data_IF_869808362587
#
_entry.id   IF_869808362587
#
_cell.length_a   1.000
_cell.length_b   1.000
_cell.length_c   1.000
_cell.angle_alpha   90.00
_cell.angle_beta   90.00
_cell.angle_gamma   90.00
#
_symmetry.space_group_name_H-M   'P 1'
#
loop_
_entity.id
_entity.type
_entity.pdbx_description
1 polymer ?
#
# COMPACT_ATOMS: atom_id res chain seq x y z
N UNK A 1 -14.01 11.36 -0.11
CA UNK A 1 -13.66 9.92 0.10
C UNK A 1 -12.57 9.58 0.34
N UNK A 2 -12.55 8.58 1.27
CA UNK A 2 -11.03 8.06 1.91
C UNK A 2 -10.89 6.63 1.47
N UNK A 3 -10.08 6.22 0.98
CA UNK A 3 -9.81 4.53 0.45
C UNK A 3 -8.56 4.04 1.83
N UNK A 4 -8.66 3.24 2.39
CA UNK A 4 -7.55 3.00 3.21
C UNK A 4 -6.72 1.21 2.54
N UNK A 5 -5.81 0.78 1.64
CA UNK A 5 -5.28 -0.17 1.12
C UNK A 5 -4.22 -0.69 2.28
N UNK A 6 -4.37 -2.12 2.37
CA UNK A 6 -3.39 -3.22 2.36
C UNK A 6 -2.98 -4.20 1.15
N UNK A 7 -1.52 -3.91 1.01
CA UNK A 7 -1.35 -4.97 -0.12
C UNK A 7 -0.22 -5.52 0.39
N UNK A 8 -0.05 -6.87 0.43
CA UNK A 8 0.53 -8.06 0.91
C UNK A 8 1.00 -9.52 0.06
N UNK A 9 2.76 -9.53 0.32
CA UNK A 9 3.22 -10.59 -0.90
C UNK A 9 4.25 -11.17 0.03
N UNK A 10 5.05 -11.46 -1.44
CA UNK A 10 6.53 -12.11 -0.73
C UNK A 10 7.59 -10.79 -1.68
N UNK A 11 8.96 -10.75 -1.12
CA UNK A 11 9.71 -9.89 -1.84
C UNK A 11 10.41 -10.20 -3.71
N UNK A 12 9.75 -9.81 -4.39
CA UNK A 12 9.71 -9.87 -6.18
C UNK A 12 8.45 -9.84 -6.63
N UNK A 13 7.55 -9.58 -6.18
CA UNK A 13 6.08 -9.87 -6.37
C UNK A 13 5.49 -8.30 -6.90
N UNK A 14 5.76 -7.51 -6.49
CA UNK A 14 5.37 -6.54 -7.24
C UNK A 14 4.73 -5.57 -5.82
N UNK A 15 4.79 -6.10 -4.62
CA UNK A 15 3.95 -5.63 -3.61
C UNK A 15 4.13 -4.00 -3.62
N UNK A 16 5.28 -3.29 -3.33
CA UNK A 16 5.89 -1.52 -3.23
C UNK A 16 5.64 -1.16 -4.37
N UNK A 17 5.82 -1.64 -5.78
CA UNK A 17 5.52 -1.31 -6.89
C UNK A 17 3.70 -0.69 -7.19
N UNK A 18 3.21 -2.18 -6.71
CA UNK A 18 1.90 -1.69 -6.67
C UNK A 18 1.14 -0.74 -6.25
N UNK A 19 1.94 -0.51 -5.00
CA UNK A 19 1.19 0.73 -3.60
C UNK A 19 1.75 1.86 -4.64
N UNK A 20 3.16 2.08 -4.38
CA UNK A 20 3.43 3.17 -5.62
C UNK A 20 2.49 3.67 -6.37
N UNK A 21 2.74 3.10 -7.32
CA UNK A 21 1.65 3.12 -8.88
C UNK A 21 0.40 3.65 -8.43
N UNK A 22 -0.43 3.39 -7.84
CA UNK A 22 -1.32 3.44 -7.16
C UNK A 22 -1.30 5.22 -6.63
N UNK A 23 -0.29 5.27 -5.48
CA UNK A 23 -0.22 6.60 -5.42
C UNK A 23 0.15 7.62 -6.62
N UNK A 24 0.92 6.82 -7.43
CA UNK A 24 1.71 8.15 -8.55
C UNK A 24 -0.01 8.60 -9.46
N UNK A 25 -0.72 7.60 -9.24
CA UNK A 25 -2.06 7.76 -10.29
C UNK A 25 -2.99 8.58 -9.85
N UNK A 26 -3.62 8.14 -8.51
CA UNK A 26 -4.32 9.34 -7.89
C UNK A 26 -3.70 10.88 -7.03
N UNK A 27 -2.16 10.91 -7.34
CA UNK A 27 -1.96 12.24 -7.20
C UNK A 27 -1.95 13.29 -8.41
N UNK A 28 -1.92 12.16 -9.80
CA UNK A 28 -1.84 12.89 -11.00
C UNK A 28 -3.77 13.31 -11.21
N UNK A 29 -4.61 12.18 -10.25
CA UNK A 29 -6.00 13.01 -10.17
C UNK A 29 -6.05 14.00 -8.84
N UNK A 30 -5.52 14.89 -8.37
CA UNK A 30 -5.20 16.00 -7.49
C UNK A 30 -5.79 15.32 -5.80
N UNK A 31 -5.60 13.85 -6.28
CA UNK A 31 -5.81 13.80 -4.53
C UNK A 31 -4.66 13.61 -3.51
N UNK A 32 -5.00 13.72 -2.37
CA UNK A 32 -3.54 13.05 -1.27
C UNK A 32 -3.48 11.80 -0.88
N UNK A 33 -2.31 11.57 -0.77
CA UNK A 33 -1.77 10.45 -0.86
C UNK A 33 -0.63 9.79 0.76
N UNK A 34 -0.85 8.93 1.02
CA UNK A 34 0.28 8.59 2.02
C UNK A 34 0.60 7.18 1.33
N UNK A 35 1.58 6.79 1.68
CA UNK A 35 2.44 5.45 1.64
C UNK A 35 3.41 4.95 2.38
N UNK A 36 3.18 3.89 3.26
CA UNK A 36 3.77 3.11 4.34
C UNK A 36 4.55 1.57 3.93
N UNK A 37 5.66 1.48 3.47
CA UNK A 37 5.90 0.59 2.91
C UNK A 37 7.07 -0.45 4.12
N UNK A 38 6.89 -1.51 4.00
CA UNK A 38 7.08 -2.69 5.21
C UNK A 38 7.49 -3.67 4.68
N UNK A 39 8.66 -3.93 4.69
CA UNK A 39 9.48 -5.27 4.37
C UNK A 39 10.77 -5.65 4.84
N UNK A 40 11.21 -7.09 5.19
CA UNK A 40 12.13 -7.19 6.16
C UNK A 40 13.44 -6.99 5.28
N UNK A 41 14.68 -7.49 5.46
CA UNK A 41 15.86 -7.73 4.88
C UNK A 41 16.09 -7.87 3.80
N UNK A 42 15.35 -9.29 3.18
CA UNK A 42 15.36 -10.13 2.42
C UNK A 42 14.74 -9.44 1.38
N UNK A 43 15.68 -9.07 0.29
CA UNK A 43 15.60 -8.51 -1.20
C UNK A 43 14.46 -9.33 -1.74
N UNK A 44 14.10 -11.15 -1.53
CA UNK A 44 13.57 -11.90 -2.47
C UNK A 44 12.56 -13.03 -1.30
N UNK A 45 11.81 -13.58 -1.57
CA UNK A 45 11.27 -14.59 -0.41
C UNK A 45 10.19 -14.45 0.39
N UNK A 46 11.11 -12.86 0.95
CA UNK A 46 10.74 -12.42 2.54
C UNK A 46 9.20 -11.79 2.21
N UNK A 47 8.46 -11.35 3.38
CA UNK A 47 7.39 -10.76 3.81
C UNK A 47 7.35 -9.27 3.39
N UNK A 48 7.03 -8.82 2.26
CA UNK A 48 6.70 -7.71 2.23
C UNK A 48 5.14 -7.40 2.41
N UNK A 49 4.81 -5.89 2.52
CA UNK A 49 3.75 -5.40 2.53
C UNK A 49 4.03 -4.20 2.47
N UNK A 50 2.57 -2.61 2.07
CA UNK A 50 2.49 -1.85 2.22
C UNK A 50 1.22 -0.93 2.49
N UNK A 51 1.10 -0.15 3.27
CA UNK A 51 -0.40 0.44 3.24
C UNK A 51 -0.41 1.59 2.32
N UNK A 52 -1.30 1.77 2.06
CA UNK A 52 -2.03 3.23 1.19
C UNK A 52 -3.06 3.85 1.45
N UNK A 53 -3.00 5.40 1.87
CA UNK A 53 -3.92 5.51 1.72
C UNK A 53 -4.05 6.93 0.47
N UNK A 54 -5.60 6.88 -0.01
CA UNK A 54 -6.18 7.91 -1.04
C UNK A 54 -7.19 8.95 -0.37
N UNK A 55 -6.93 9.84 -0.47
CA UNK A 55 -8.68 11.08 0.25
C UNK A 55 -8.39 12.17 -0.76
N UNK A 56 -10.01 12.20 -0.68
CA UNK A 56 -10.00 13.75 -1.54
C UNK A 56 -9.32 14.87 -0.34
N UNK A 57 -9.28 14.82 0.68
CA UNK A 57 -8.78 15.67 1.62
C UNK A 57 -7.63 14.97 2.27
N UNK A 58 -6.89 16.13 3.10
CA UNK A 58 -5.36 16.19 3.99
C UNK A 58 -5.51 14.69 4.74
N UNK A 59 -4.68 13.85 4.56
CA UNK A 59 -4.52 12.67 5.57
C UNK A 59 -3.79 13.27 6.63
N UNK A 60 -4.45 12.89 8.07
CA UNK A 60 -4.30 13.34 9.45
C UNK A 60 -3.24 12.06 10.32
N UNK A 61 -3.35 11.32 9.60
CA UNK A 61 -3.03 9.37 9.57
C UNK A 61 -2.75 8.57 8.44
N UNK A 62 -1.48 7.80 8.59
CA UNK A 62 -1.07 7.08 7.74
C UNK A 62 -1.30 5.44 8.01
N UNK A 63 -1.68 5.33 8.79
CA UNK A 63 -1.87 4.07 9.87
C UNK A 63 -3.45 3.83 9.69
N UNK A 64 -3.60 1.90 8.89
CA UNK A 64 -4.77 2.08 8.61
C UNK A 64 -5.22 0.62 10.08
N UNK A 65 -6.56 0.90 10.22
CA UNK A 65 -6.95 -0.27 11.68
C UNK A 65 -7.61 -1.18 10.60
N UNK A 66 -8.65 -0.41 9.56
CA UNK A 66 -9.70 -1.57 8.88
C UNK A 66 -9.90 -1.00 7.78
N UNK A 67 -8.72 -1.69 6.86
CA UNK A 67 -8.63 -1.57 5.29
C UNK A 67 -10.47 -1.61 4.21
N UNK A 68 -10.29 -0.72 3.86
CA UNK A 68 -11.37 -0.57 2.84
C UNK A 68 -10.78 -1.83 1.84
N UNK A 69 -9.69 -1.82 1.07
CA UNK A 69 -9.28 -2.88 0.17
C UNK A 69 -8.14 -3.48 0.51
N UNK A 70 -8.08 -5.20 0.26
CA UNK A 70 -6.58 -5.54 0.39
C UNK A 70 -6.31 -6.44 -0.74
N UNK A 71 -5.03 -6.49 -1.00
CA UNK A 71 -4.63 -6.55 -2.35
C UNK A 71 -3.49 -8.01 -1.88
N UNK A 72 -3.92 -8.90 -1.88
CA UNK A 72 -3.27 -10.33 -1.49
C UNK A 72 -2.34 -11.15 -2.46
N UNK A 73 -1.14 -11.11 -2.56
CA UNK A 73 -0.14 -11.42 -3.33
C UNK A 73 0.19 -13.17 -3.31
N UNK A 74 0.12 -13.36 -2.14
CA UNK A 74 0.66 -14.47 -1.75
C UNK A 74 -0.97 -15.15 -0.47
N UNK A 75 -0.26 -16.96 -0.67
CA UNK A 75 -1.48 -17.47 0.49
C UNK A 75 -1.16 -16.83 1.77
N UNK A 76 -1.08 -17.59 3.04
CA UNK A 76 -0.77 -17.76 4.34
C UNK A 76 0.42 -18.60 4.21
N UNK A 77 1.45 -17.22 4.66
CA UNK A 77 3.00 -17.71 5.18
C UNK A 77 2.74 -18.56 6.21
#
# INVERSE_FOLDING_TARGET
>A
MTEELIIAGFGGQGVLLTGKLLCVAAMRQGKQVSHIPSYGAEMRGGTANCSVVISDEEIASPVIEKPSIVIALNGPS
#
